data_IF_051887786323
#
_entry.id   IF_051887786323
#
_cell.length_a   1.000
_cell.length_b   1.000
_cell.length_c   1.000
_cell.angle_alpha   90.00
_cell.angle_beta   90.00
_cell.angle_gamma   90.00
#
_symmetry.space_group_name_H-M   'P 1'
#
loop_
_entity.id
_entity.type
_entity.pdbx_description
1 polymer ?
#
# COMPACT_ATOMS: atom_id res chain seq x y z
N UNK A 1 12.58 2.57 -1.83
CA UNK A 1 11.70 3.02 -1.49
C UNK A 1 11.95 4.04 -0.71
N UNK A 2 13.24 3.70 0.70
CA UNK A 2 13.64 4.85 1.36
C UNK A 2 13.67 6.46 0.61
N UNK A 3 14.67 5.93 -0.36
CA UNK A 3 14.79 7.47 -0.66
C UNK A 3 14.25 7.77 -1.80
N UNK A 4 13.39 7.56 -2.26
CA UNK A 4 11.71 7.75 -3.00
C UNK A 4 11.26 8.70 -2.13
N UNK A 5 10.80 8.43 -0.64
CA UNK A 5 10.20 8.51 0.53
C UNK A 5 11.13 10.28 0.97
N UNK A 6 12.04 10.22 1.01
CA UNK A 6 13.31 10.95 1.46
C UNK A 6 12.93 12.46 0.11
N UNK A 7 13.55 11.75 -1.07
CA UNK A 7 13.06 13.22 -1.83
C UNK A 7 11.68 13.62 -2.28
N UNK A 8 10.91 12.74 -2.24
CA UNK A 8 9.38 13.52 -2.12
C UNK A 8 9.06 14.21 -0.73
N UNK A 9 9.46 14.21 0.51
CA UNK A 9 9.59 14.83 1.43
C UNK A 9 10.24 16.29 1.03
N UNK A 10 11.50 16.45 0.84
CA UNK A 10 12.40 17.34 0.38
C UNK A 10 12.09 18.39 -0.98
N UNK A 11 10.83 17.60 -1.77
CA UNK A 11 10.84 18.32 -2.92
C UNK A 11 8.95 19.29 -2.33
N UNK A 12 8.48 18.95 -0.64
CA UNK A 12 7.64 19.66 -0.52
C UNK A 12 8.19 21.12 0.31
N UNK A 13 9.20 21.16 0.60
CA UNK A 13 10.21 22.36 0.78
C UNK A 13 9.91 22.67 2.52
N UNK A 14 9.00 21.57 3.16
CA UNK A 14 8.60 22.54 4.66
C UNK A 14 10.01 22.10 5.70
N UNK A 15 9.91 22.78 6.28
CA UNK A 15 11.25 22.85 6.85
C UNK A 15 10.92 21.69 8.88
N UNK A 16 9.94 21.15 9.02
CA UNK A 16 9.65 19.72 9.62
C UNK A 16 8.82 19.00 9.20
N UNK A 17 8.93 17.93 9.13
CA UNK A 17 7.59 17.32 8.47
C UNK A 17 7.05 16.30 9.99
N UNK A 18 5.74 16.26 10.18
CA UNK A 18 5.30 15.26 11.33
C UNK A 18 5.26 13.96 10.86
N UNK A 19 5.55 12.77 11.80
CA UNK A 19 6.27 11.42 12.05
C UNK A 19 5.32 11.11 11.14
N UNK A 20 3.81 11.21 11.35
CA UNK A 20 2.92 10.11 11.24
C UNK A 20 2.63 10.68 9.29
N UNK A 21 3.35 11.75 8.56
CA UNK A 21 3.16 11.44 7.48
C UNK A 21 4.19 10.66 7.05
N UNK A 22 5.97 10.60 7.38
CA UNK A 22 6.35 9.98 7.56
C UNK A 22 5.70 8.47 7.29
N UNK A 23 5.20 7.86 8.36
CA UNK A 23 4.41 6.83 8.24
C UNK A 23 3.47 6.34 7.22
N UNK A 24 2.37 7.25 6.81
CA UNK A 24 1.96 7.21 5.56
C UNK A 24 2.52 6.82 4.53
N UNK A 25 3.56 7.43 4.25
CA UNK A 25 4.06 7.58 2.64
C UNK A 25 5.12 5.75 3.20
N UNK A 26 5.33 5.45 4.53
CA UNK A 26 5.88 3.96 4.45
C UNK A 26 5.00 3.06 4.11
N UNK A 27 3.46 3.50 4.58
CA UNK A 27 2.36 2.59 4.46
C UNK A 27 1.68 1.89 3.18
N UNK A 28 2.17 3.12 2.28
CA UNK A 28 1.78 3.37 0.73
C UNK A 28 2.71 2.72 0.40
N UNK A 29 3.86 2.55 0.56
CA UNK A 29 4.83 2.14 -0.21
C UNK A 29 5.38 0.36 -0.20
N UNK A 30 4.76 -0.05 1.40
CA UNK A 30 4.73 -1.33 1.40
C UNK A 30 4.12 -1.77 1.28
N UNK A 31 2.78 -1.52 1.12
CA UNK A 31 1.52 -2.37 0.38
C UNK A 31 1.59 -2.63 -0.96
N UNK A 32 2.05 -2.08 -1.65
CA UNK A 32 2.40 -2.70 -3.04
C UNK A 32 3.65 -3.36 -3.35
N UNK A 33 4.72 -3.70 -2.09
CA UNK A 33 6.10 -4.17 -2.51
C UNK A 33 6.17 -4.92 -2.16
N UNK A 34 5.69 -5.28 -0.31
CA UNK A 34 5.64 -6.55 0.05
C UNK A 34 4.78 -6.80 1.25
N UNK A 35 3.96 -7.56 0.91
CA UNK A 35 2.87 -7.63 1.67
C UNK A 35 3.23 -7.99 3.52
N UNK A 36 4.32 -8.40 3.48
CA UNK A 36 4.55 -9.58 4.82
C UNK A 36 5.25 -7.98 5.51
N UNK A 37 6.02 -7.28 4.82
CA UNK A 37 6.36 -6.29 5.49
C UNK A 37 5.50 -5.24 6.10
N UNK A 38 4.73 -5.20 4.96
CA UNK A 38 3.15 -3.90 5.32
C UNK A 38 2.42 -4.30 6.68
N UNK A 39 2.11 -5.62 6.65
CA UNK A 39 1.27 -6.17 8.16
C UNK A 39 2.51 -5.38 9.31
N UNK A 40 3.98 -5.63 9.09
CA UNK A 40 4.38 -5.88 10.29
C UNK A 40 4.63 -4.22 10.74
N UNK A 41 5.01 -3.26 9.45
CA UNK A 41 4.64 -2.24 10.24
C UNK A 41 3.33 -1.93 10.91
N UNK A 42 2.18 -2.14 9.96
CA UNK A 42 1.28 -1.72 10.06
C UNK A 42 0.78 -2.05 11.67
N UNK A 43 1.17 -3.26 12.05
CA UNK A 43 0.82 -3.81 13.42
C UNK A 43 1.06 -2.67 14.56
N UNK A 44 2.57 -1.67 14.50
CA UNK A 44 3.07 -0.83 15.32
C UNK A 44 2.78 0.46 14.92
N UNK A 45 2.13 0.98 13.50
CA UNK A 45 1.80 2.02 12.96
C UNK A 45 0.46 2.32 13.69
N UNK A 46 -0.33 1.53 13.40
CA UNK A 46 -2.10 1.47 13.91
C UNK A 46 -2.15 1.06 15.37
N UNK A 47 -1.34 0.55 15.85
CA UNK A 47 -0.87 0.05 17.41
C UNK A 47 -1.95 -0.95 17.57
N UNK A 48 -2.15 -2.09 17.14
CA UNK A 48 -2.42 -3.13 16.86
C UNK A 48 -2.34 -4.18 18.29
N UNK A 49 -3.79 -4.32 18.82
CA UNK A 49 -4.18 -4.71 20.41
C UNK A 49 -4.81 -6.57 20.24
N UNK A 50 -5.69 -6.67 19.25
CA UNK A 50 -6.40 -7.85 18.85
C UNK A 50 -5.90 -8.76 18.14
N UNK A 51 -6.34 -9.98 17.87
CA UNK A 51 -6.02 -10.34 16.32
C UNK A 51 -7.11 -9.92 15.00
N UNK A 52 -8.22 -9.57 15.85
CA UNK A 52 -9.06 -9.01 14.57
C UNK A 52 -8.54 -7.64 14.31
N UNK A 53 -7.61 -7.08 14.76
CA UNK A 53 -6.82 -5.90 14.02
C UNK A 53 -6.14 -6.85 12.86
N UNK A 54 -5.04 -7.93 12.99
CA UNK A 54 -4.84 -8.37 11.69
C UNK A 54 -5.53 -8.81 11.08
N UNK A 55 -6.90 -9.55 11.37
CA UNK A 55 -7.56 -10.37 10.49
C UNK A 55 -8.65 -8.72 9.43
N UNK A 56 -8.86 -7.70 10.18
CA UNK A 56 -8.79 -6.36 8.74
C UNK A 56 -7.79 -6.27 8.08
N UNK A 57 -6.25 -5.99 8.64
CA UNK A 57 -5.19 -5.75 7.53
C UNK A 57 -4.68 -7.04 6.37
N UNK A 58 -5.19 -7.67 7.06
CA UNK A 58 -5.05 -9.07 5.95
C UNK A 58 -6.11 -9.12 5.14
N UNK A 59 -6.86 -8.76 5.52
CA UNK A 59 -8.24 -8.80 4.50
C UNK A 59 -8.43 -7.76 3.35
N UNK A 60 -7.60 -6.47 4.01
CA UNK A 60 -7.16 -5.60 3.31
C UNK A 60 -5.73 -6.12 1.80
N UNK A 61 -5.01 -6.84 2.45
CA UNK A 61 -4.09 -7.24 1.45
C UNK A 61 -4.54 -8.29 0.69
N UNK A 62 -5.54 -8.81 0.41
CA UNK A 62 -6.04 -10.16 -0.20
C UNK A 62 -7.37 -9.55 -1.05
N UNK A 63 -7.73 -8.72 -1.00
CA UNK A 63 -8.67 -7.85 -1.79
C UNK A 63 -7.61 -7.14 -2.95
N UNK A 64 -6.49 -6.35 -2.42
CA UNK A 64 -4.95 -5.79 -3.32
C UNK A 64 -4.68 -6.98 -4.02
N UNK A 65 -4.40 -8.20 -3.52
CA UNK A 65 -4.31 -9.35 -4.84
C UNK A 65 -5.06 -9.40 -5.55
N UNK A 66 -6.02 -9.51 -5.32
CA UNK A 66 -7.31 -9.82 -6.07
C UNK A 66 -7.41 -8.85 -7.65
N UNK A 67 -7.38 -7.69 -7.04
CA UNK A 67 -7.47 -6.58 -7.81
C UNK A 67 -6.25 -6.57 -9.21
N UNK A 68 -4.80 -6.89 -8.39
CA UNK A 68 -3.94 -7.41 -9.41
C UNK A 68 -4.42 -7.83 -10.54
N UNK A 69 -5.24 -8.92 -10.48
CA UNK A 69 -5.54 -10.47 -11.05
C UNK A 69 -6.08 -9.76 -12.14
N UNK A 70 -7.27 -8.98 -12.09
CA UNK A 70 -8.16 -8.65 -13.07
C UNK A 70 -8.13 -7.62 -13.94
N UNK A 71 -7.02 -6.69 -13.68
CA UNK A 71 -6.36 -5.87 -14.03
C UNK A 71 -5.70 -5.96 -15.25
N UNK A 72 -5.19 -7.56 -15.82
CA UNK A 72 -4.25 -8.24 -16.46
C UNK A 72 -4.98 -8.49 -17.27
N UNK A 73 -6.47 -8.67 -17.38
CA UNK A 73 -7.36 -9.31 -18.41
C UNK A 73 -7.68 -8.32 -19.30
N UNK A 74 -6.54 -7.84 -20.22
CA UNK A 74 -7.24 -7.26 -21.64
C UNK A 74 -8.62 -7.47 -21.79
N UNK A 75 -9.41 -7.02 -21.89
CA UNK A 75 -10.66 -7.47 -22.87
C UNK A 75 -10.98 -7.52 -24.23
N UNK A 76 -10.74 -8.85 -24.73
CA UNK A 76 -10.66 -8.87 -26.08
C UNK A 76 -11.60 -8.19 -26.43
N UNK A 77 -11.35 -7.49 -27.88
CA UNK A 77 -12.56 -6.66 -28.27
C UNK A 77 -13.28 -7.24 -29.10
N UNK A 78 -14.85 -7.24 -29.11
CA UNK A 78 -16.02 -8.18 -29.77
C UNK A 78 -15.51 -7.92 -31.17
N UNK A 79 -15.22 -9.39 -31.78
CA UNK A 79 -14.85 -9.37 -33.23
C UNK A 79 -16.19 -9.32 -34.12
N UNK A 80 -16.07 -8.33 -34.73
CA UNK A 80 -17.01 -7.78 -35.58
C UNK A 80 -17.20 -8.76 -36.82
N UNK A 81 -18.38 -9.37 -36.38
CA UNK A 81 -18.89 -10.43 -37.63
C UNK A 81 -19.38 -10.11 -38.68
N UNK A 82 -18.57 -9.53 -40.06
CA UNK A 82 -18.62 -9.13 -41.21
C UNK A 82 -20.10 -10.27 -42.15
#
# INVERSE_FOLDING_TARGET
MVSGIVRQLESQGESEVPSSMIGELVMEALRGLDPVAYVRFASVYRDFREAADFQEVLGEIAQDATQDATDGVGNPAPLKKH
#
